data_IF_884405166803
#
_entry.id   IF_884405166803
#
_cell.length_a   1.000
_cell.length_b   1.000
_cell.length_c   1.000
_cell.angle_alpha   90.00
_cell.angle_beta   90.00
_cell.angle_gamma   90.00
#
_symmetry.space_group_name_H-M   'P 1'
#
loop_
_entity.id
_entity.type
_entity.pdbx_description
1 polymer ?
#
# COMPACT_ATOMS: atom_id res chain seq x y z
N UNK A 1 -34.19 43.65 -33.04
CA UNK A 1 -34.59 44.31 -32.07
C UNK A 1 -34.49 44.01 -30.57
N UNK A 2 -34.00 44.38 -29.32
CA UNK A 2 -34.90 45.45 -28.57
C UNK A 2 -35.54 44.45 -27.79
N UNK A 3 -35.08 44.23 -26.01
CA UNK A 3 -34.37 44.89 -24.88
C UNK A 3 -34.78 44.05 -23.54
N UNK A 4 -33.22 43.59 -23.24
CA UNK A 4 -32.94 44.45 -21.88
C UNK A 4 -33.67 45.10 -20.91
N UNK A 5 -33.23 44.78 -19.61
CA UNK A 5 -33.00 45.85 -18.03
C UNK A 5 -34.59 44.29 -17.05
N UNK A 6 -33.87 44.26 -15.76
CA UNK A 6 -32.90 44.83 -15.11
C UNK A 6 -32.40 44.35 -13.79
N UNK A 7 -31.71 44.96 -13.27
CA UNK A 7 -30.89 44.39 -12.15
C UNK A 7 -31.52 45.31 -10.65
N UNK A 8 -31.37 44.54 -9.29
CA UNK A 8 -31.98 44.94 -8.21
C UNK A 8 -30.66 44.01 -7.16
N UNK A 9 -29.75 44.10 -6.62
CA UNK A 9 -29.83 45.55 -5.57
C UNK A 9 -30.33 45.44 -4.59
N UNK A 10 -29.47 44.75 -3.36
CA UNK A 10 -29.89 44.79 -1.87
C UNK A 10 -29.05 44.49 -0.85
N UNK A 11 -28.03 45.70 -0.96
CA UNK A 11 -27.07 46.06 0.49
C UNK A 11 -27.74 46.19 1.87
N UNK A 12 -27.73 46.18 2.51
CA UNK A 12 -28.00 47.00 3.59
C UNK A 12 -26.77 46.46 4.95
N UNK A 13 -25.94 47.56 5.67
CA UNK A 13 -25.10 47.31 6.52
C UNK A 13 -25.37 47.76 7.59
N UNK A 14 -24.90 46.76 8.46
CA UNK A 14 -24.24 47.28 10.00
C UNK A 14 -25.08 48.33 11.47
N UNK A 15 -24.73 47.39 12.23
CA UNK A 15 -24.80 48.78 13.60
C UNK A 15 -23.96 47.70 14.30
N UNK A 16 -22.97 48.40 14.40
CA UNK A 16 -21.89 48.54 15.88
C UNK A 16 -22.77 48.77 17.00
N UNK A 17 -22.42 48.24 18.26
CA UNK A 17 -22.26 48.99 19.45
C UNK A 17 -21.30 48.58 20.53
N UNK A 18 -20.27 49.09 20.95
CA UNK A 18 -18.87 48.85 21.84
C UNK A 18 -18.87 49.15 23.17
N UNK A 19 -18.39 48.63 24.27
CA UNK A 19 -17.53 49.55 25.29
C UNK A 19 -18.71 49.31 27.28
N UNK A 20 -18.20 48.65 27.53
CA UNK A 20 -17.61 48.68 28.77
C UNK A 20 -17.11 47.38 30.04
N UNK A 21 -15.85 47.03 30.36
CA UNK A 21 -15.21 47.38 31.89
C UNK A 21 -16.29 46.72 32.73
N UNK A 22 -15.85 45.74 33.67
CA UNK A 22 -14.66 45.15 34.45
C UNK A 22 -14.91 44.33 35.02
N UNK A 23 -13.76 43.47 35.91
CA UNK A 23 -14.26 42.07 36.12
C UNK A 23 -14.12 42.09 38.16
N UNK A 24 -15.11 40.55 38.37
CA UNK A 24 -14.83 40.32 39.71
C UNK A 24 -14.43 39.23 39.97
N UNK A 25 -13.78 39.01 41.01
CA UNK A 25 -13.50 37.61 41.44
C UNK A 25 -14.40 37.37 42.50
N UNK A 26 -14.48 35.81 43.00
CA UNK A 26 -14.42 35.60 44.35
C UNK A 26 -14.62 34.02 44.11
N UNK A 27 -13.38 32.67 44.43
CA UNK A 27 -13.49 32.28 45.93
C UNK A 27 -14.55 31.37 46.12
N UNK A 28 -14.26 30.22 46.48
CA UNK A 28 -13.69 28.75 46.63
C UNK A 28 -14.62 28.05 46.84
N UNK A 29 -14.15 26.83 46.40
CA UNK A 29 -13.61 25.74 47.42
C UNK A 29 -13.09 24.25 47.03
N UNK A 30 -12.26 23.67 47.97
CA UNK A 30 -11.25 22.48 47.10
C UNK A 30 -12.63 21.22 47.82
N UNK A 31 -11.68 20.21 47.07
CA UNK A 31 -11.08 18.30 47.62
C UNK A 31 -11.33 17.86 46.45
N UNK A 32 -10.56 16.73 46.30
CA UNK A 32 -9.58 16.44 46.74
C UNK A 32 -8.49 15.55 46.14
N UNK A 33 -6.95 15.81 45.87
CA UNK A 33 -5.76 15.16 45.52
C UNK A 33 -5.64 13.49 45.21
N UNK A 34 -5.54 13.26 44.14
CA UNK A 34 -4.26 12.24 44.18
C UNK A 34 -4.27 11.41 42.68
N UNK A 35 -3.41 11.01 42.06
CA UNK A 35 -1.59 11.36 42.69
C UNK A 35 -0.71 11.18 40.95
N UNK A 36 0.06 12.54 41.14
CA UNK A 36 1.03 12.34 40.15
C UNK A 36 2.86 11.91 40.20
N UNK A 37 2.88 11.18 39.50
CA UNK A 37 4.37 10.51 39.86
C UNK A 37 4.69 10.52 37.89
N UNK A 38 5.52 12.11 37.51
CA UNK A 38 6.95 12.63 37.55
C UNK A 38 7.49 12.40 35.68
N UNK A 39 7.42 13.75 35.45
CA UNK A 39 7.97 13.61 33.82
C UNK A 39 9.64 13.80 34.18
N UNK A 40 10.59 13.04 33.36
CA UNK A 40 11.73 13.46 33.54
C UNK A 40 12.05 13.84 31.82
N UNK A 41 12.75 14.94 32.17
CA UNK A 41 12.85 15.51 30.53
C UNK A 41 14.52 14.83 30.15
N UNK A 42 14.88 14.41 29.17
CA UNK A 42 16.02 14.33 28.58
C UNK A 42 16.06 14.58 27.15
N UNK A 43 16.77 15.31 26.53
CA UNK A 43 17.39 15.05 25.04
C UNK A 43 17.02 15.31 23.69
N UNK A 44 16.48 16.24 23.09
CA UNK A 44 16.70 16.03 21.65
C UNK A 44 18.31 15.20 20.77
N UNK A 45 18.24 13.73 20.42
CA UNK A 45 18.88 13.55 19.63
C UNK A 45 18.68 13.13 18.85
N UNK A 46 19.47 13.56 17.56
CA UNK A 46 18.58 13.13 16.03
C UNK A 46 19.06 11.09 15.69
N UNK A 47 18.17 10.35 15.26
CA UNK A 47 18.13 9.54 14.48
C UNK A 47 17.36 9.00 13.59
N UNK A 48 17.44 8.96 12.44
CA UNK A 48 16.37 8.67 11.23
C UNK A 48 16.40 7.24 11.68
N UNK A 49 15.49 6.37 12.42
CA UNK A 49 14.98 5.52 12.48
C UNK A 49 15.19 4.67 11.10
N UNK A 50 15.99 3.40 11.18
CA UNK A 50 15.98 2.72 10.21
C UNK A 50 14.17 2.07 9.50
N UNK A 51 13.35 2.18 8.73
CA UNK A 51 12.24 2.13 8.69
C UNK A 51 12.32 0.48 9.21
N UNK A 52 11.92 -0.09 10.08
CA UNK A 52 11.47 -1.51 11.11
C UNK A 52 10.88 -2.66 9.86
N UNK A 53 12.04 -3.36 9.23
CA UNK A 53 10.94 -4.25 8.74
C UNK A 53 10.33 -5.17 9.29
N UNK A 54 8.62 -4.69 9.33
CA UNK A 54 7.96 -5.21 9.89
C UNK A 54 7.61 -6.84 9.08
N UNK A 55 7.96 -7.68 9.83
CA UNK A 55 7.67 -9.10 9.61
C UNK A 55 6.32 -9.66 10.05
N UNK A 56 5.89 -9.35 9.19
CA UNK A 56 3.99 -9.83 9.03
C UNK A 56 3.97 -11.08 9.94
N UNK A 57 3.15 -11.64 10.82
CA UNK A 57 3.12 -12.57 11.77
C UNK A 57 1.85 -13.67 11.50
N UNK A 58 1.01 -12.82 11.21
CA UNK A 58 -0.15 -14.02 11.39
C UNK A 58 -1.07 -12.78 10.27
N UNK A 59 -2.48 -12.28 10.96
CA UNK A 59 -3.51 -11.52 10.03
C UNK A 59 -2.96 -10.24 9.73
N UNK A 60 -3.05 -9.52 8.83
CA UNK A 60 -2.94 -7.88 8.44
C UNK A 60 -4.20 -7.00 7.91
N UNK A 61 -5.23 -6.93 8.91
CA UNK A 61 -6.19 -5.90 8.35
C UNK A 61 -5.55 -4.13 8.52
N UNK A 62 -6.00 -3.46 7.35
CA UNK A 62 -6.07 -2.36 7.34
C UNK A 62 -6.75 -2.00 6.70
N UNK A 63 -6.86 -0.36 6.71
CA UNK A 63 -8.62 0.38 6.30
C UNK A 63 -7.45 2.09 5.65
N UNK A 64 -7.25 2.53 4.28
CA UNK A 64 -6.74 3.55 3.70
C UNK A 64 -7.69 4.19 3.09
N UNK A 65 -7.62 5.55 3.29
CA UNK A 65 -9.21 6.16 2.61
C UNK A 65 -10.29 5.76 1.89
N UNK A 66 -10.93 4.65 3.16
CA UNK A 66 -12.34 4.26 3.15
C UNK A 66 -12.07 2.85 2.36
N UNK A 67 -10.66 2.36 1.60
CA UNK A 67 -10.08 1.09 1.03
C UNK A 67 -10.23 0.31 1.99
N UNK A 68 -10.16 -0.97 1.98
CA UNK A 68 -9.68 -2.16 3.03
C UNK A 68 -8.62 -3.35 2.14
N UNK A 69 -7.69 -3.41 3.21
CA UNK A 69 -6.59 -4.41 2.95
C UNK A 69 -6.84 -5.68 4.05
N UNK A 70 -6.78 -7.31 3.29
CA UNK A 70 -6.99 -8.00 4.51
C UNK A 70 -5.67 -8.99 3.50
N UNK A 71 -4.66 -9.40 4.78
CA UNK A 71 -3.86 -10.52 4.37
C UNK A 71 -4.33 -11.49 5.32
N UNK A 72 -5.04 -12.63 4.86
CA UNK A 72 -5.74 -13.99 5.64
C UNK A 72 -4.33 -14.64 6.64
N UNK A 73 -3.21 -14.90 5.96
CA UNK A 73 -2.04 -15.61 6.51
C UNK A 73 -0.94 -14.66 6.12
N UNK A 74 0.41 -15.19 6.76
CA UNK A 74 1.31 -14.53 6.96
C UNK A 74 2.51 -15.23 5.93
N UNK A 75 3.29 -14.72 5.15
CA UNK A 75 4.48 -15.36 4.59
C UNK A 75 5.11 -16.36 4.98
N UNK A 76 5.55 -17.10 4.76
CA UNK A 76 6.26 -18.33 5.19
C UNK A 76 7.65 -18.28 4.87
N UNK A 77 7.83 -17.07 4.06
CA UNK A 77 9.81 -17.22 3.59
C UNK A 77 9.67 -15.77 2.60
N UNK A 78 10.80 -15.55 3.03
CA UNK A 78 11.55 -14.36 2.08
C UNK A 78 10.64 -14.37 0.57
N UNK A 79 10.53 -15.44 0.35
CA UNK A 79 9.89 -14.82 -1.50
C UNK A 79 8.59 -14.52 -1.56
N UNK A 80 7.80 -16.04 -0.21
CA UNK A 80 6.22 -15.00 -0.29
C UNK A 80 6.04 -13.71 0.50
N UNK A 81 7.16 -13.16 1.00
CA UNK A 81 7.30 -11.64 1.58
C UNK A 81 7.45 -10.78 0.42
N UNK A 82 7.89 -11.22 -0.50
CA UNK A 82 7.97 -10.59 -1.91
C UNK A 82 7.08 -9.82 -2.95
N UNK A 83 6.24 -11.36 -2.97
CA UNK A 83 4.65 -11.16 -3.63
C UNK A 83 3.92 -10.77 -2.39
N UNK A 84 3.85 -10.96 -1.19
CA UNK A 84 3.35 -10.03 -0.29
C UNK A 84 2.99 -8.12 -0.34
N UNK A 85 4.34 -7.71 -0.29
CA UNK A 85 5.17 -6.57 -0.37
C UNK A 85 4.74 -5.49 -1.93
N UNK A 86 4.45 -7.09 -2.69
CA UNK A 86 4.12 -6.24 -4.02
C UNK A 86 2.06 -5.50 -3.99
N UNK A 87 2.36 -6.97 -3.82
CA UNK A 87 0.49 -6.07 -3.59
C UNK A 87 -0.01 -5.41 -2.37
N UNK A 88 0.91 -5.24 -1.35
CA UNK A 88 0.92 -3.92 -0.41
C UNK A 88 0.90 -2.87 -1.31
N UNK A 89 2.28 -2.59 -2.23
CA UNK A 89 2.51 -1.59 -2.73
C UNK A 89 1.63 -1.18 -3.90
N UNK A 90 1.02 -2.41 -4.46
CA UNK A 90 -0.44 -2.12 -5.10
C UNK A 90 -1.57 -1.02 -4.57
N UNK A 91 -1.76 -1.88 -3.33
CA UNK A 91 -3.21 -1.66 -2.77
C UNK A 91 -2.51 0.09 -2.34
N UNK A 92 -1.53 -0.05 -1.62
CA UNK A 92 -1.05 1.70 -1.16
C UNK A 92 -1.07 2.58 -2.28
N UNK A 93 -0.94 2.02 -3.56
CA UNK A 93 -0.16 2.45 -4.99
C UNK A 93 1.05 3.78 -4.26
N UNK A 94 1.85 2.96 -3.77
CA UNK A 94 3.37 3.27 -3.20
C UNK A 94 4.46 3.11 -4.10
N UNK A 95 4.46 4.42 -4.69
CA UNK A 95 5.96 4.07 -5.76
C UNK A 95 7.14 3.82 -5.20
N UNK A 96 7.81 4.50 -3.76
CA UNK A 96 8.84 4.07 -3.05
C UNK A 96 8.21 2.27 -2.72
N UNK A 97 7.80 1.93 -2.51
CA UNK A 97 7.04 0.37 -1.84
C UNK A 97 7.70 -0.51 -3.09
N UNK A 98 6.76 -0.05 -4.18
CA UNK A 98 7.14 -1.08 -5.51
C UNK A 98 8.78 -0.91 -5.82
N UNK A 99 9.27 -0.12 -5.73
CA UNK A 99 10.39 0.59 -6.27
C UNK A 99 11.60 -0.76 -5.43
N UNK A 100 11.64 -0.80 -4.23
CA UNK A 100 12.14 -1.49 -3.11
C UNK A 100 11.63 -2.86 -3.66
N UNK A 101 10.90 -3.30 -4.05
CA UNK A 101 10.66 -4.77 -4.67
C UNK A 101 10.84 -5.12 -5.71
N UNK A 102 11.44 -4.13 -6.82
CA UNK A 102 11.59 -4.13 -8.25
C UNK A 102 13.05 -4.84 -8.34
N UNK A 103 13.42 -5.63 -9.28
CA UNK A 103 14.71 -5.75 -9.64
C UNK A 103 15.33 -4.51 -10.32
N UNK A 104 16.72 -4.15 -9.90
CA UNK A 104 17.34 -2.70 -11.12
C UNK A 104 16.92 -3.36 -12.50
N UNK A 105 17.38 -4.72 -12.87
CA UNK A 105 17.10 -4.82 -13.98
C UNK A 105 15.83 -4.58 -14.95
N UNK A 106 14.76 -4.41 -13.95
CA UNK A 106 13.30 -4.26 -14.28
C UNK A 106 13.25 -2.82 -14.19
N UNK A 107 13.20 -1.97 -13.80
CA UNK A 107 13.32 -0.73 -13.38
C UNK A 107 12.34 0.26 -14.87
N UNK A 108 13.28 -0.48 -15.90
CA UNK A 108 13.27 0.62 -17.24
C UNK A 108 12.25 -0.11 -18.22
N UNK A 109 11.48 -1.07 -17.74
CA UNK A 109 10.30 -2.31 -18.54
C UNK A 109 9.02 -1.21 -18.54
N UNK A 110 8.36 -1.40 -19.89
CA UNK A 110 7.43 -0.28 -20.00
C UNK A 110 6.48 -1.03 -19.40
N UNK A 111 5.92 -2.10 -18.54
CA UNK A 111 5.18 -2.22 -17.67
C UNK A 111 5.13 -1.65 -16.03
N UNK A 112 6.95 -1.53 -15.72
CA UNK A 112 6.54 -0.76 -14.55
C UNK A 112 6.80 0.14 -14.73
N UNK A 113 7.07 0.54 -15.68
CA UNK A 113 6.77 2.50 -15.56
C UNK A 113 5.21 3.12 -16.04
N UNK A 114 4.52 2.41 -16.44
CA UNK A 114 3.16 2.22 -16.82
C UNK A 114 2.56 2.03 -15.73
N UNK A 115 2.70 0.72 -14.72
CA UNK A 115 2.22 0.52 -13.06
C UNK A 115 2.89 1.98 -12.44
N UNK A 116 4.09 3.17 -12.11
CA UNK A 116 4.23 3.77 -11.90
C UNK A 116 3.48 4.87 -12.26
N UNK A 117 3.28 5.08 -13.68
CA UNK A 117 2.45 6.03 -14.35
C UNK A 117 0.51 6.50 -14.05
N UNK A 118 0.73 5.05 -13.40
CA UNK A 118 -1.14 4.68 -12.91
C UNK A 118 -1.18 5.17 -11.64
N UNK A 119 0.08 5.02 -10.32
CA UNK A 119 -0.13 5.59 -9.19
C UNK A 119 -0.13 7.24 -9.14
N UNK A 120 0.96 7.26 -9.86
CA UNK A 120 0.63 9.13 -10.11
C UNK A 120 -0.58 9.57 -10.71
N UNK A 121 -1.40 8.66 -11.40
CA UNK A 121 -2.70 9.32 -11.72
C UNK A 121 -4.16 8.70 -10.96
N UNK A 122 -3.96 7.95 -9.45
CA UNK A 122 -4.67 7.45 -9.04
C UNK A 122 -5.36 6.34 -9.98
N UNK A 123 -5.36 5.50 -10.95
CA UNK A 123 -5.73 4.79 -12.01
C UNK A 123 -6.02 3.89 -11.16
N UNK A 124 -7.01 3.18 -11.13
CA UNK A 124 -7.05 1.49 -10.77
C UNK A 124 -6.76 1.34 -9.17
N UNK A 125 -7.25 2.39 -8.57
CA UNK A 125 -7.54 2.00 -6.99
C UNK A 125 -7.98 0.46 -6.81
N UNK A 126 -7.99 0.15 -5.62
CA UNK A 126 -8.34 -1.24 -5.22
C UNK A 126 -8.87 -0.66 -3.57
N UNK A 127 -10.42 -1.07 -3.69
CA UNK A 127 -11.42 -0.57 -2.96
C UNK A 127 -11.24 -1.52 -1.82
N UNK A 128 -11.46 -2.71 -2.85
CA UNK A 128 -11.03 -4.02 -1.60
C UNK A 128 -10.13 -4.97 -1.60
N UNK A 129 -9.76 -5.74 -1.13
CA UNK A 129 -8.71 -6.37 -1.34
C UNK A 129 -8.12 -7.49 -0.42
N UNK A 130 -8.44 -8.52 -0.54
CA UNK A 130 -8.10 -9.77 0.49
C UNK A 130 -7.14 -10.70 -0.31
N UNK A 131 -6.00 -10.70 0.33
CA UNK A 131 -5.12 -11.63 -0.16
C UNK A 131 -5.10 -13.02 0.92
N UNK A 132 -5.67 -14.22 0.12
CA UNK A 132 -6.17 -15.57 0.66
C UNK A 132 -4.90 -16.22 1.21
N UNK A 133 -4.04 -16.86 0.25
CA UNK A 133 -2.89 -17.47 0.01
C UNK A 133 -1.80 -17.25 -0.30
N UNK A 134 -0.69 -17.57 0.20
CA UNK A 134 0.58 -17.47 -0.40
C UNK A 134 1.11 -18.91 -0.37
N UNK A 135 1.56 -19.39 -1.17
CA UNK A 135 2.08 -20.53 -1.09
C UNK A 135 3.16 -20.95 -2.49
N UNK A 136 4.18 -21.51 -1.64
CA UNK A 136 5.79 -22.10 -2.38
C UNK A 136 5.36 -23.17 -3.43
N UNK A 137 5.24 -22.85 -4.56
CA UNK A 137 4.65 -24.01 -5.15
C UNK A 137 5.38 -24.76 -5.80
N UNK A 138 5.52 -26.57 -6.05
CA UNK A 138 6.46 -27.07 -6.23
C UNK A 138 6.44 -27.30 -8.25
N UNK A 139 7.41 -27.96 -8.81
CA UNK A 139 7.21 -27.73 -10.55
C UNK A 139 6.19 -28.44 -11.01
N UNK A 140 6.16 -29.71 -9.95
CA UNK A 140 4.76 -30.97 -10.49
C UNK A 140 3.50 -29.98 -10.46
N UNK A 141 3.09 -28.84 -9.68
CA UNK A 141 2.25 -27.87 -9.69
C UNK A 141 2.09 -26.75 -10.45
N UNK A 142 3.19 -26.37 -10.72
CA UNK A 142 3.42 -25.99 -12.12
C UNK A 142 3.19 -26.32 -13.35
N UNK A 143 4.05 -27.71 -13.50
CA UNK A 143 2.69 -28.20 -14.58
C UNK A 143 1.55 -28.62 -15.11
N UNK A 144 0.40 -28.48 -14.13
CA UNK A 144 -0.57 -28.29 -13.94
C UNK A 144 -1.54 -26.87 -14.12
N UNK A 145 -0.62 -26.03 -13.89
CA UNK A 145 -1.38 -24.73 -14.41
C UNK A 145 -1.50 -24.43 -15.95
N UNK A 146 -2.67 -23.71 -16.19
CA UNK A 146 -2.70 -23.55 -17.63
C UNK A 146 -1.76 -22.89 -18.47
N UNK A 147 -1.62 -23.07 -19.89
CA UNK A 147 -0.42 -22.14 -20.70
C UNK A 147 -0.72 -20.74 -20.26
N UNK A 148 -1.71 -19.87 -19.62
CA UNK A 148 -1.21 -18.40 -19.85
C UNK A 148 -0.50 -18.07 -18.30
N UNK A 149 -1.49 -19.23 -17.72
CA UNK A 149 -1.00 -19.05 -16.44
C UNK A 149 0.47 -19.47 -16.05
N UNK A 150 1.32 -19.85 -16.73
CA UNK A 150 2.76 -20.45 -17.15
C UNK A 150 3.46 -19.50 -16.82
N UNK A 151 4.54 -19.89 -15.53
CA UNK A 151 5.66 -18.82 -15.70
C UNK A 151 7.00 -20.18 -15.77
N UNK A 152 8.26 -19.09 -16.47
CA UNK A 152 9.11 -19.90 -16.76
C UNK A 152 10.33 -19.74 -15.99
N UNK A 153 10.26 -20.71 -14.43
CA UNK A 153 11.52 -20.38 -13.81
C UNK A 153 12.77 -20.72 -13.93
N UNK A 154 12.87 -21.30 -15.24
CA UNK A 154 14.62 -21.91 -15.77
C UNK A 154 14.65 -21.14 -16.46
N UNK A 155 13.89 -20.31 -17.11
CA UNK A 155 14.61 -19.32 -18.37
C UNK A 155 14.16 -18.09 -17.74
N UNK A 156 13.93 -17.71 -16.59
CA UNK A 156 14.19 -16.51 -15.69
C UNK A 156 14.91 -16.60 -14.71
N UNK A 157 15.65 -17.75 -14.56
CA UNK A 157 16.65 -17.58 -13.81
C UNK A 157 17.89 -17.61 -14.53
N UNK A 158 18.09 -18.06 -15.69
CA UNK A 158 19.18 -18.12 -16.98
C UNK A 158 19.31 -16.37 -17.29
N UNK A 159 18.26 -16.14 -17.41
CA UNK A 159 18.08 -14.09 -18.09
C UNK A 159 18.67 -13.73 -17.30
N UNK A 160 18.11 -13.09 -15.79
CA UNK A 160 19.07 -12.90 -14.82
C UNK A 160 20.03 -13.08 -13.53
N UNK A 161 20.82 -14.38 -14.35
CA UNK A 161 21.58 -14.86 -13.63
C UNK A 161 21.13 -14.99 -11.78
N UNK A 162 19.95 -15.83 -11.69
CA UNK A 162 19.57 -15.89 -10.39
C UNK A 162 20.08 -17.16 -9.96
N UNK A 163 21.00 -17.41 -8.51
CA UNK A 163 21.43 -18.09 -7.98
C UNK A 163 20.04 -19.26 -7.62
N UNK A 164 18.95 -18.73 -6.77
CA UNK A 164 17.62 -19.57 -5.82
C UNK A 164 16.63 -18.72 -6.67
N UNK A 165 15.90 -19.73 -6.88
CA UNK A 165 14.65 -19.33 -7.82
C UNK A 165 12.97 -19.73 -6.37
N UNK A 166 12.20 -19.28 -6.51
CA UNK A 166 11.10 -20.23 -6.04
C UNK A 166 10.26 -19.51 -6.52
N UNK A 167 9.12 -20.51 -7.01
CA UNK A 167 7.54 -19.96 -7.45
C UNK A 167 6.63 -20.35 -6.60
N UNK A 168 5.89 -18.23 -6.72
CA UNK A 168 4.93 -18.45 -5.67
C UNK A 168 3.64 -18.33 -5.94
N UNK A 169 2.60 -19.16 -5.94
CA UNK A 169 0.57 -19.00 -6.20
C UNK A 169 0.61 -17.43 -5.04
N UNK A 170 0.01 -16.66 -5.15
CA UNK A 170 -1.15 -15.81 -4.93
C UNK A 170 -2.16 -16.01 -5.16
N UNK A 171 -2.87 -16.29 -4.27
CA UNK A 171 -4.80 -16.16 -4.48
C UNK A 171 -5.19 -14.85 -3.80
N UNK A 172 -6.15 -14.32 -4.30
CA UNK A 172 -6.76 -12.91 -3.80
C UNK A 172 -8.33 -12.77 -4.16
N UNK A 173 -8.81 -12.04 -3.86
CA UNK A 173 -10.34 -11.25 -4.29
C UNK A 173 -9.97 -10.18 -4.48
N UNK A 174 -10.29 -9.48 -5.51
CA UNK A 174 -10.27 -7.57 -5.47
C UNK A 174 -11.58 -6.97 -5.99
N UNK A 175 -12.05 -5.82 -5.45
CA UNK A 175 -12.82 -4.91 -6.10
C UNK A 175 -12.18 -3.59 -6.15
N UNK A 176 -12.57 -2.96 -7.95
CA UNK A 176 -12.29 -2.13 -8.05
C UNK A 176 -13.52 -1.34 -9.14
N UNK A 177 -13.76 0.14 -9.06
CA UNK A 177 -14.37 1.23 -9.46
C UNK A 177 -14.06 0.77 -10.83
N UNK A 178 -12.79 0.87 -11.98
CA UNK A 178 -12.26 0.72 -12.65
C UNK A 178 -11.92 -0.70 -12.66
N UNK A 179 -11.89 -1.71 -13.31
CA UNK A 179 -11.06 -3.08 -13.32
C UNK A 179 -10.44 -3.07 -14.32
N UNK A 180 -9.24 -3.41 -13.94
CA UNK A 180 -8.10 -3.82 -14.89
C UNK A 180 -8.70 -5.43 -15.58
N UNK A 181 -7.94 -5.70 -16.68
CA UNK A 181 -7.28 -6.47 -17.77
C UNK A 181 -8.64 -7.94 -17.58
N UNK A 182 -8.41 -8.04 -16.08
CA UNK A 182 -9.08 -9.64 -15.48
C UNK A 182 -10.19 -8.96 -14.50
N UNK A 183 -11.09 -8.38 -14.67
CA UNK A 183 -12.34 -7.74 -13.59
C UNK A 183 -11.89 -7.76 -12.45
N UNK A 184 -13.16 -7.57 -11.18
CA UNK A 184 -13.15 -7.92 -10.35
C UNK A 184 -13.55 -9.26 -10.02
N UNK A 185 -13.27 -9.90 -8.73
CA UNK A 185 -13.68 -11.09 -8.36
C UNK A 185 -12.58 -11.95 -7.75
N UNK A 186 -12.62 -13.11 -7.74
CA UNK A 186 -11.23 -14.20 -6.96
C UNK A 186 -10.16 -14.16 -8.41
N UNK A 187 -8.76 -14.95 -8.34
CA UNK A 187 -7.80 -14.66 -8.66
C UNK A 187 -6.69 -15.80 -8.44
N UNK A 188 -5.82 -16.05 -9.26
CA UNK A 188 -4.97 -16.41 -8.95
C UNK A 188 -3.58 -16.37 -9.47
N UNK A 189 -2.28 -16.18 -9.41
CA UNK A 189 -1.40 -16.18 -10.26
C UNK A 189 -0.14 -16.63 -9.63
N UNK A 190 0.66 -16.85 -10.55
CA UNK A 190 2.65 -17.23 -10.18
C UNK A 190 2.91 -16.60 -10.62
N UNK A 191 4.25 -16.21 -9.88
CA UNK A 191 5.43 -15.26 -9.37
C UNK A 191 6.50 -16.13 -9.55
N UNK A 192 7.93 -15.77 -10.40
CA UNK A 192 8.67 -16.38 -9.92
C UNK A 192 9.87 -15.25 -9.44
N UNK A 193 9.83 -15.61 -8.32
CA UNK A 193 11.00 -14.99 -7.33
C UNK A 193 12.16 -15.50 -7.34
N UNK A 194 13.41 -14.66 -7.29
CA UNK A 194 14.74 -15.17 -7.01
C UNK A 194 15.72 -13.87 -6.45
N UNK A 195 17.32 -14.53 -6.21
CA UNK A 195 17.56 -14.13 -5.46
C UNK A 195 19.52 -13.86 -6.32
N UNK A 196 20.48 -13.45 -5.98
CA UNK A 196 21.47 -13.67 -6.22
C UNK A 196 22.59 -13.96 -5.19
N UNK A 197 23.56 -14.73 -4.99
CA UNK A 197 24.38 -14.27 -4.08
C UNK A 197 24.82 -13.12 -3.77
N UNK A 198 25.15 -12.18 -4.29
CA UNK A 198 25.60 -10.52 -4.22
C UNK A 198 24.24 -9.70 -3.87
N UNK A 199 22.74 -10.26 -4.41
CA UNK A 199 21.71 -9.21 -3.81
C UNK A 199 20.99 -10.39 -3.57
N UNK A 200 21.11 -11.14 -1.46
CA UNK A 200 20.58 -11.68 -0.94
C UNK A 200 18.45 -11.52 -1.41
N UNK A 201 18.35 -10.40 -1.53
CA UNK A 201 17.22 -10.09 -1.28
C UNK A 201 16.02 -10.53 -2.42
N UNK A 202 15.17 -10.99 -1.80
CA UNK A 202 14.16 -11.88 -2.89
C UNK A 202 13.26 -10.78 -3.42
N UNK A 203 13.32 -11.40 -5.03
CA UNK A 203 12.23 -10.33 -5.83
C UNK A 203 11.69 -10.86 -6.82
N UNK A 204 10.38 -10.34 -7.52
CA UNK A 204 9.80 -10.79 -8.63
C UNK A 204 10.46 -10.49 -9.96
N UNK A 205 10.48 -11.56 -10.63
CA UNK A 205 11.25 -11.33 -12.08
C UNK A 205 10.37 -11.56 -12.95
N UNK A 206 9.49 -12.36 -12.87
CA UNK A 206 8.34 -12.71 -13.94
C UNK A 206 7.08 -13.36 -12.83
N UNK A 207 6.05 -13.21 -14.06
CA UNK A 207 4.67 -13.67 -13.47
C UNK A 207 3.89 -13.97 -14.23
N UNK A 208 2.88 -14.71 -14.33
CA UNK A 208 1.91 -15.50 -15.56
C UNK A 208 0.91 -14.82 -15.59
N UNK A 209 0.41 -14.42 -16.93
CA UNK A 209 -0.67 -13.63 -17.66
C UNK A 209 -2.19 -14.21 -17.08
N UNK A 210 -3.16 -13.52 -16.73
CA UNK A 210 -4.62 -13.49 -16.00
C UNK A 210 -5.25 -13.23 -17.55
#
# INVERSE_FOLDING_TARGET
MKRRWFLLCGLTAAVLSAAACQPEEDESEEDTFQEFTEQKSAEKSTEEEPYAFYLFSEELAMTVDGRSFLAEDAPENAAEEAVFSEWLAEFLQDPKLYLEGCPESRIEVPEVKNKLGNYEQDRYQIDEFVLHELETVTVEELTEAGENDRVHPDETAEQYALTETLVIRADWTEEREEPVNYGNGSHSRYYVCGRTEEDPVWRIYEWGFM
#
